data_IF_480755137931
#
_entry.id   IF_480755137931
#
_cell.length_a   1.000
_cell.length_b   1.000
_cell.length_c   1.000
_cell.angle_alpha   90.00
_cell.angle_beta   90.00
_cell.angle_gamma   90.00
#
_symmetry.space_group_name_H-M   'P 1'
#
loop_
_entity.id
_entity.type
_entity.pdbx_description
1 polymer ?
#
# COMPACT_ATOMS: atom_id res chain seq x y z
N UNK A 1 -42.05 50.97 69.55
CA UNK A 1 -42.13 50.33 67.76
C UNK A 1 -40.78 50.11 67.24
N UNK A 2 -40.32 48.97 67.79
CA UNK A 2 -38.80 48.33 67.72
C UNK A 2 -38.66 46.56 67.24
N UNK A 3 -39.04 46.80 65.87
CA UNK A 3 -38.83 44.87 65.10
C UNK A 3 -39.24 45.68 63.71
N UNK A 4 -38.20 46.19 62.99
CA UNK A 4 -37.96 46.04 61.58
C UNK A 4 -36.94 46.17 60.39
N UNK A 5 -36.02 46.13 61.44
CA UNK A 5 -34.26 46.65 61.04
C UNK A 5 -33.34 45.25 60.73
N UNK A 6 -33.64 44.06 61.21
CA UNK A 6 -32.74 43.55 61.41
C UNK A 6 -32.58 41.94 60.20
N UNK A 7 -33.68 42.30 59.60
CA UNK A 7 -33.82 41.11 58.48
C UNK A 7 -33.46 41.36 57.03
N UNK A 8 -32.72 42.46 56.41
CA UNK A 8 -32.94 43.01 55.29
C UNK A 8 -31.36 43.02 55.53
N UNK A 9 -30.12 42.93 56.27
CA UNK A 9 -29.14 42.64 56.33
C UNK A 9 -28.36 40.89 55.97
N UNK A 10 -29.19 40.42 56.80
CA UNK A 10 -28.62 38.64 56.56
C UNK A 10 -29.03 38.16 55.56
N UNK A 11 -30.39 39.06 54.70
CA UNK A 11 -30.87 38.53 53.27
C UNK A 11 -29.78 38.82 52.24
N UNK A 12 -29.14 39.93 52.25
CA UNK A 12 -28.05 40.33 51.08
C UNK A 12 -26.47 39.50 51.43
N UNK A 13 -25.96 39.58 52.97
CA UNK A 13 -24.93 38.99 53.37
C UNK A 13 -24.95 37.47 52.43
N UNK A 14 -26.38 36.56 53.01
CA UNK A 14 -26.66 35.09 52.50
C UNK A 14 -26.54 35.49 50.96
N UNK A 15 -27.44 35.73 50.10
CA UNK A 15 -27.14 36.09 48.99
C UNK A 15 -25.54 35.82 48.13
N UNK A 16 -24.84 37.36 48.79
CA UNK A 16 -23.90 37.42 48.11
C UNK A 16 -22.13 35.98 48.90
N UNK A 17 -22.46 35.62 49.91
CA UNK A 17 -21.61 34.22 49.87
C UNK A 17 -22.56 33.28 49.14
N UNK A 18 -23.63 33.26 48.90
CA UNK A 18 -24.00 32.21 47.51
C UNK A 18 -24.14 32.40 46.32
N UNK A 19 -23.31 33.98 45.64
CA UNK A 19 -22.97 34.12 44.49
C UNK A 19 -21.58 34.15 44.12
N UNK A 20 -20.76 34.21 45.37
CA UNK A 20 -19.22 34.20 45.11
C UNK A 20 -18.69 32.62 45.48
N UNK A 21 -19.72 31.68 46.25
CA UNK A 21 -19.42 30.14 46.04
C UNK A 21 -19.95 29.70 44.36
N UNK A 22 -21.20 30.12 44.12
CA UNK A 22 -21.82 30.13 42.39
C UNK A 22 -19.98 30.59 41.66
N UNK A 23 -19.79 31.22 41.93
CA UNK A 23 -18.77 32.05 40.77
C UNK A 23 -17.10 30.77 41.00
N UNK A 24 -16.98 30.71 42.49
CA UNK A 24 -15.73 29.51 42.48
C UNK A 24 -16.49 28.58 41.92
N UNK A 25 -17.43 27.80 41.80
CA UNK A 25 -17.32 26.43 41.56
C UNK A 25 -17.59 26.51 39.86
N UNK A 26 -18.24 27.59 39.27
CA UNK A 26 -18.16 27.86 37.69
C UNK A 26 -16.54 27.70 37.38
N UNK A 27 -15.80 28.67 38.16
CA UNK A 27 -14.62 28.69 37.73
C UNK A 27 -13.75 27.12 37.62
N UNK A 28 -13.87 27.04 38.95
CA UNK A 28 -13.10 24.91 39.30
C UNK A 28 -13.77 24.26 38.24
N UNK A 29 -15.00 24.42 37.58
CA UNK A 29 -15.53 23.55 37.03
C UNK A 29 -14.69 23.69 35.06
N UNK A 30 -14.82 25.20 34.80
CA UNK A 30 -13.90 25.96 34.02
C UNK A 30 -12.44 25.48 33.98
N UNK A 31 -12.03 25.37 35.01
CA UNK A 31 -10.20 24.91 35.36
C UNK A 31 -10.47 23.47 34.94
N UNK A 32 -11.14 22.42 35.73
CA UNK A 32 -11.37 21.11 35.36
C UNK A 32 -11.59 20.41 33.69
N UNK A 33 -12.02 21.15 32.93
CA UNK A 33 -12.45 20.92 31.85
C UNK A 33 -11.34 21.30 30.56
N UNK A 34 -10.43 22.23 31.28
CA UNK A 34 -9.48 22.79 30.71
C UNK A 34 -8.43 21.61 31.08
N UNK A 35 -8.19 21.40 32.11
CA UNK A 35 -7.35 20.37 32.50
C UNK A 35 -7.45 18.95 31.72
N UNK A 36 -8.95 18.71 31.15
CA UNK A 36 -9.38 17.38 30.93
C UNK A 36 -8.90 17.26 29.57
N UNK A 37 -9.01 18.73 28.93
CA UNK A 37 -8.92 18.71 27.40
C UNK A 37 -7.51 18.93 27.13
N UNK A 38 -6.79 19.22 27.74
CA UNK A 38 -5.29 19.10 27.97
C UNK A 38 -4.68 18.05 27.95
N UNK A 39 -5.06 16.57 28.93
CA UNK A 39 -5.09 15.28 29.09
C UNK A 39 -5.43 14.74 27.94
N UNK A 40 -6.64 14.76 27.22
CA UNK A 40 -7.13 14.37 26.20
C UNK A 40 -6.55 14.63 25.05
N UNK A 41 -5.77 15.79 24.85
CA UNK A 41 -4.69 16.27 23.50
C UNK A 41 -3.52 15.66 23.46
N UNK A 42 -3.16 14.64 24.85
CA UNK A 42 -1.94 14.71 25.26
C UNK A 42 -1.64 13.11 24.79
N UNK A 43 -3.26 12.57 25.50
CA UNK A 43 -3.16 10.82 24.94
C UNK A 43 -3.43 10.38 23.76
N UNK A 44 -4.60 11.60 22.87
CA UNK A 44 -4.47 11.19 21.61
C UNK A 44 -3.00 11.72 21.11
N UNK A 45 -2.10 12.65 20.98
CA UNK A 45 -1.10 12.32 20.42
C UNK A 45 -0.06 11.53 20.46
N UNK A 46 -0.16 11.22 21.46
CA UNK A 46 0.37 9.87 22.14
C UNK A 46 0.33 8.66 21.41
N UNK A 47 -1.01 8.36 21.57
CA UNK A 47 -1.69 6.85 20.95
C UNK A 47 -1.94 7.18 18.78
N UNK A 48 -1.52 8.54 18.60
CA UNK A 48 -2.24 8.69 17.17
C UNK A 48 0.28 8.73 16.22
N UNK A 49 0.65 8.84 16.83
CA UNK A 49 2.30 8.80 16.57
C UNK A 49 2.34 7.73 16.90
N UNK A 50 2.16 7.11 18.27
CA UNK A 50 2.78 5.35 18.21
C UNK A 50 1.80 4.35 17.61
N UNK A 51 0.57 4.52 16.88
CA UNK A 51 -0.09 3.22 16.64
C UNK A 51 0.13 3.27 15.22
N UNK A 52 -0.47 4.39 14.23
CA UNK A 52 -0.98 4.30 13.06
C UNK A 52 0.27 4.83 12.08
N UNK A 53 1.64 5.12 12.93
CA UNK A 53 2.88 5.53 12.05
C UNK A 53 4.09 4.07 12.68
N UNK A 54 4.20 3.81 13.96
CA UNK A 54 4.95 2.96 14.78
C UNK A 54 4.73 1.32 14.38
N UNK A 55 3.28 1.00 14.58
CA UNK A 55 2.99 -0.57 14.09
C UNK A 55 3.58 -0.99 12.86
N UNK A 56 3.09 -0.39 11.69
CA UNK A 56 3.27 -0.75 10.37
C UNK A 56 5.00 -0.69 9.77
N UNK A 57 5.65 0.26 10.76
CA UNK A 57 7.24 0.68 10.55
C UNK A 57 8.10 -0.52 11.48
N UNK A 58 7.39 -0.73 12.48
CA UNK A 58 7.89 -2.06 12.93
C UNK A 58 7.85 -3.42 12.34
N UNK A 59 6.61 -3.34 11.74
CA UNK A 59 5.96 -4.49 11.18
C UNK A 59 7.26 -4.72 9.42
N UNK A 60 7.34 -3.30 9.24
CA UNK A 60 8.36 -3.40 7.51
C UNK A 60 9.44 -3.86 8.49
N UNK A 61 10.41 -3.46 9.64
CA UNK A 61 11.33 -3.71 10.32
C UNK A 61 11.75 -4.67 10.19
N UNK A 62 10.00 -5.96 10.89
CA UNK A 62 10.36 -7.24 11.31
C UNK A 62 10.47 -8.45 9.86
N UNK A 63 9.53 -7.67 8.70
CA UNK A 63 9.48 -8.59 8.00
C UNK A 63 10.69 -8.58 6.63
N UNK A 64 11.36 -7.38 6.90
CA UNK A 64 13.23 -7.57 6.37
C UNK A 64 13.90 -8.72 6.89
N UNK A 65 13.69 -9.02 8.42
CA UNK A 65 14.69 -9.88 8.94
C UNK A 65 13.78 -11.63 8.73
N UNK A 66 13.01 -11.50 8.31
CA UNK A 66 12.56 -12.57 8.33
C UNK A 66 12.38 -13.43 6.65
N UNK A 67 12.46 -12.37 5.42
CA UNK A 67 12.07 -13.02 4.59
C UNK A 67 13.49 -12.64 3.62
N UNK A 68 14.75 -11.78 4.01
CA UNK A 68 16.11 -11.03 3.80
C UNK A 68 17.10 -12.37 4.20
N UNK A 69 17.41 -13.64 3.45
CA UNK A 69 19.13 -14.17 4.15
C UNK A 69 20.15 -13.00 4.08
N UNK A 70 20.44 -12.23 3.61
CA UNK A 70 21.44 -11.44 3.72
C UNK A 70 21.04 -10.26 4.96
N UNK A 71 20.15 -10.24 5.42
CA UNK A 71 19.91 -9.30 6.84
C UNK A 71 19.99 -9.69 7.78
N UNK A 72 21.60 -9.96 8.02
CA UNK A 72 22.05 -10.71 9.17
C UNK A 72 22.87 -9.68 10.23
N UNK A 73 22.08 -8.74 10.67
CA UNK A 73 22.81 -7.29 12.09
C UNK A 73 21.24 -6.06 11.48
N UNK A 74 20.62 -6.08 12.49
CA UNK A 74 19.65 -4.87 12.63
C UNK A 74 20.44 -3.42 12.28
N UNK A 75 21.81 -3.42 12.44
CA UNK A 75 22.46 -2.16 11.97
C UNK A 75 22.01 -2.34 10.24
N UNK A 76 22.42 -3.03 9.52
CA UNK A 76 22.58 -3.29 8.28
C UNK A 76 21.33 -2.80 7.97
N UNK A 77 20.10 -3.23 8.19
CA UNK A 77 18.60 -2.79 7.67
C UNK A 77 18.92 -1.49 7.79
N UNK A 78 19.07 -1.01 9.53
CA UNK A 78 18.60 0.58 9.94
C UNK A 78 19.54 1.02 8.47
N UNK A 79 20.76 1.49 7.98
CA UNK A 79 21.91 1.60 7.29
C UNK A 79 22.00 1.39 5.81
N UNK A 80 21.22 0.53 5.52
CA UNK A 80 22.10 -0.46 4.47
C UNK A 80 20.57 -0.50 3.14
N UNK A 81 19.59 -0.50 3.78
CA UNK A 81 18.13 -0.95 2.88
C UNK A 81 17.24 0.40 2.71
N UNK A 82 17.74 0.67 1.65
CA UNK A 82 16.87 1.85 0.83
C UNK A 82 15.23 1.84 0.74
N UNK A 83 14.99 0.40 0.34
CA UNK A 83 13.06 -0.21 0.23
C UNK A 83 12.49 0.33 1.90
N UNK A 84 13.65 0.25 2.53
CA UNK A 84 13.02 0.37 4.41
C UNK A 84 12.82 1.98 4.63
N UNK A 85 14.22 2.90 4.24
CA UNK A 85 14.34 3.93 4.13
C UNK A 85 12.83 4.77 3.59
N UNK A 86 13.01 4.12 2.23
CA UNK A 86 11.68 5.13 1.58
C UNK A 86 10.41 4.49 2.27
N UNK A 87 10.06 3.39 2.90
CA UNK A 87 9.08 3.45 3.25
C UNK A 87 9.27 4.30 5.05
N UNK A 88 9.79 4.42 5.51
CA UNK A 88 9.76 5.22 6.52
C UNK A 88 9.48 6.95 6.42
N UNK A 89 10.31 7.27 5.19
CA UNK A 89 9.90 8.56 4.77
C UNK A 89 8.19 8.83 4.10
N UNK A 90 8.31 7.42 3.18
CA UNK A 90 6.56 7.86 2.96
C UNK A 90 5.70 7.89 4.44
N UNK A 91 5.98 7.36 5.13
CA UNK A 91 4.82 7.05 6.39
C UNK A 91 4.25 8.11 6.94
N UNK A 92 5.73 8.72 7.06
CA UNK A 92 5.76 10.17 7.85
C UNK A 92 5.07 11.21 6.58
N UNK A 93 5.05 11.33 5.51
CA UNK A 93 5.27 12.38 4.48
C UNK A 93 3.19 11.74 4.18
N UNK A 94 2.84 10.16 4.23
CA UNK A 94 1.48 10.11 4.39
C UNK A 94 0.52 10.53 5.45
N UNK A 95 1.12 10.86 6.65
CA UNK A 95 0.52 11.34 8.02
C UNK A 95 0.55 12.44 7.83
N UNK A 96 1.02 13.29 7.64
CA UNK A 96 1.47 14.95 6.58
C UNK A 96 0.32 15.15 5.54
N UNK A 97 0.13 14.21 5.05
CA UNK A 97 -0.69 14.08 4.10
C UNK A 97 -2.30 14.03 4.14
N UNK A 98 -2.62 12.92 5.05
CA UNK A 98 -3.98 12.52 5.68
C UNK A 98 -4.19 13.98 6.68
N UNK A 99 -3.27 14.39 7.27
CA UNK A 99 -3.70 15.41 8.22
C UNK A 99 -3.79 16.88 7.13
N UNK A 100 -3.97 16.85 5.87
CA UNK A 100 -4.11 18.17 4.53
C UNK A 100 -2.69 18.91 5.05
N UNK A 101 -1.63 18.51 5.55
CA UNK A 101 -0.32 19.29 4.99
C UNK A 101 -0.40 19.38 3.77
N UNK A 102 -0.45 21.29 3.08
CA UNK A 102 -0.34 21.07 1.58
C UNK A 102 1.43 20.97 1.19
N UNK A 103 2.25 20.88 -0.19
CA UNK A 103 3.28 20.54 -0.39
C UNK A 103 4.81 19.55 0.38
N UNK A 104 4.36 19.89 1.66
CA UNK A 104 5.62 19.17 2.54
C UNK A 104 5.45 17.82 2.12
N UNK A 105 4.11 17.19 2.73
CA UNK A 105 4.37 15.64 2.11
C UNK A 105 4.87 15.33 0.85
N UNK A 106 5.11 16.20 -0.23
CA UNK A 106 5.39 15.96 -1.54
C UNK A 106 6.86 16.18 -1.77
N UNK A 107 7.27 17.42 -1.13
CA UNK A 107 8.80 17.88 -1.39
C UNK A 107 9.54 16.45 -0.47
N UNK A 108 8.65 15.71 0.84
CA UNK A 108 9.39 14.66 1.62
C UNK A 108 9.68 13.27 0.56
N UNK A 109 8.65 13.32 -0.66
CA UNK A 109 8.83 12.24 -1.31
C UNK A 109 9.61 12.38 -2.60
N UNK A 110 9.93 13.67 -3.05
CA UNK A 110 11.19 13.68 -3.87
C UNK A 110 12.85 13.84 -3.12
N UNK A 111 13.02 14.09 -1.26
CA UNK A 111 13.71 14.03 -0.96
C UNK A 111 14.36 12.62 -0.94
N UNK A 112 13.05 11.38 -0.62
CA UNK A 112 13.08 10.04 -0.18
C UNK A 112 13.62 9.23 -1.60
N UNK A 113 12.71 9.69 -2.89
CA UNK A 113 13.53 9.68 -4.06
C UNK A 113 14.69 9.67 -4.58
N UNK A 114 15.35 11.03 -3.97
CA UNK A 114 16.61 11.53 -4.59
C UNK A 114 18.05 10.67 -3.41
N UNK A 115 17.83 10.08 -2.37
CA UNK A 115 18.38 9.01 -1.49
C UNK A 115 18.11 7.31 -1.91
N UNK A 116 17.19 7.45 -1.93
CA UNK A 116 16.93 5.82 -2.39
C UNK A 116 16.77 5.74 -3.47
N UNK A 117 16.05 6.40 -4.65
CA UNK A 117 15.81 5.79 -6.01
C UNK A 117 14.34 5.05 -5.70
N UNK A 118 13.71 5.41 -5.05
CA UNK A 118 12.66 4.52 -4.81
C UNK A 118 11.26 6.09 -4.77
N UNK A 119 9.99 6.13 -5.77
CA UNK A 119 9.50 7.02 -5.60
C UNK A 119 7.94 6.42 -4.91
N UNK A 120 7.51 7.06 -3.84
CA UNK A 120 5.96 6.78 -3.42
C UNK A 120 5.25 7.47 -3.17
N UNK A 121 3.85 7.99 -4.05
CA UNK A 121 3.35 9.28 -3.90
C UNK A 121 3.02 9.32 -2.37
N UNK A 122 2.57 10.79 -1.53
CA UNK A 122 1.71 10.67 -0.11
C UNK A 122 0.79 9.97 -0.19
N UNK A 123 0.09 10.00 -1.26
CA UNK A 123 -1.50 9.62 -1.17
C UNK A 123 -2.19 8.22 -1.48
N UNK A 124 -0.62 7.64 -1.98
CA UNK A 124 -0.85 6.31 -2.21
C UNK A 124 -1.01 5.35 -0.07
N UNK A 125 -2.15 4.16 -0.52
CA UNK A 125 -2.11 3.67 0.48
C UNK A 125 -1.30 2.41 1.07
N UNK A 126 -0.50 2.13 1.71
CA UNK A 126 0.38 0.91 2.02
C UNK A 126 0.24 0.69 3.29
N UNK A 127 0.16 -0.70 3.06
CA UNK A 127 -0.56 -1.78 4.67
C UNK A 127 0.86 -1.86 5.24
N UNK A 128 0.94 -2.83 6.71
CA UNK A 128 2.04 -3.35 7.13
C UNK A 128 2.67 -4.29 6.29
N UNK A 129 3.83 -4.19 7.09
CA UNK A 129 5.00 -5.64 6.39
C UNK A 129 5.08 -5.27 4.74
N UNK A 130 5.41 -4.24 4.29
CA UNK A 130 5.62 -4.13 3.07
C UNK A 130 6.94 -4.15 2.73
N UNK A 131 7.60 -5.21 2.01
CA UNK A 131 8.95 -5.30 2.15
C UNK A 131 9.69 -4.86 0.21
N UNK A 132 10.03 -3.41 0.11
CA UNK A 132 10.67 -3.46 -0.85
C UNK A 132 11.86 -3.31 -1.15
N UNK A 133 12.52 -4.69 -1.92
CA UNK A 133 13.94 -5.17 -2.20
C UNK A 133 14.23 -4.52 -3.32
N UNK A 134 16.21 -4.58 -3.30
CA UNK A 134 16.80 -3.45 -3.86
C UNK A 134 16.04 -2.10 -4.38
N UNK A 135 14.77 -1.94 -4.31
CA UNK A 135 13.83 -0.47 -4.48
C UNK A 135 14.47 0.22 -5.83
N UNK A 136 15.40 0.27 -6.04
CA UNK A 136 16.02 1.37 -7.17
C UNK A 136 15.22 1.21 -8.65
N UNK A 137 14.22 2.46 -8.44
CA UNK A 137 13.40 2.53 -9.93
C UNK A 137 12.09 2.24 -9.53
N UNK A 138 11.57 1.62 -8.25
CA UNK A 138 10.04 1.33 -7.90
C UNK A 138 9.34 2.82 -8.13
N UNK A 139 8.02 2.91 -8.89
CA UNK A 139 7.67 3.82 -8.22
C UNK A 139 6.45 3.57 -8.05
N UNK A 140 5.73 3.83 -7.14
CA UNK A 140 4.34 3.95 -6.57
C UNK A 140 3.29 4.93 -6.78
N UNK A 141 2.26 5.41 -7.70
CA UNK A 141 1.19 6.35 -7.65
C UNK A 141 0.71 6.62 -7.12
N UNK A 142 0.00 8.02 -7.05
CA UNK A 142 -1.05 8.83 -6.22
C UNK A 142 -2.51 8.23 -5.50
N UNK A 143 -3.07 6.75 -6.81
CA UNK A 143 -4.53 6.53 -5.76
C UNK A 143 -3.56 4.57 -5.71
N UNK A 144 -2.64 4.62 -6.24
CA UNK A 144 -2.00 3.21 -5.24
C UNK A 144 -2.48 2.52 -4.07
N UNK A 145 -2.90 1.11 -3.94
CA UNK A 145 -2.86 0.79 -2.93
C UNK A 145 -2.23 -0.70 -2.74
N UNK A 146 -1.53 -0.82 -1.76
CA UNK A 146 -0.54 -1.80 -1.58
C UNK A 146 -0.88 -2.69 -0.03
N UNK A 147 -1.40 -3.66 -0.14
CA UNK A 147 -1.91 -4.98 1.06
C UNK A 147 -0.69 -4.91 2.02
N UNK A 148 -1.33 -5.97 2.63
CA UNK A 148 0.28 -6.29 3.65
C UNK A 148 0.99 -7.53 3.32
N UNK A 149 1.86 -7.14 3.87
CA UNK A 149 3.30 -8.05 3.56
C UNK A 149 3.50 -8.20 2.19
N UNK A 150 2.81 -7.38 1.52
CA UNK A 150 3.44 -6.96 -0.41
C UNK A 150 4.77 -7.38 -0.29
N UNK A 151 5.27 -7.74 -1.24
CA UNK A 151 7.14 -8.09 -1.87
C UNK A 151 7.17 -7.05 -2.82
N UNK A 152 7.98 -6.52 -3.51
CA UNK A 152 8.17 -5.59 -4.62
C UNK A 152 9.55 -5.40 -4.98
N UNK A 153 10.01 -5.70 -6.16
CA UNK A 153 11.22 -5.66 -5.89
C UNK A 153 11.68 -4.45 -7.07
N UNK A 154 13.29 -4.22 -7.73
CA UNK A 154 13.28 -2.98 -8.24
C UNK A 154 12.66 -2.87 -9.61
N UNK A 155 12.52 -1.29 -9.64
CA UNK A 155 11.72 -1.51 -10.94
C UNK A 155 10.55 -1.50 -11.12
N UNK A 156 9.85 -2.27 -10.45
CA UNK A 156 8.67 -1.95 -10.37
C UNK A 156 7.76 -0.66 -10.40
N UNK A 157 6.94 -0.86 -11.40
CA UNK A 157 5.80 0.37 -11.04
C UNK A 157 3.97 0.30 -11.03
N UNK A 158 3.45 0.81 -10.04
CA UNK A 158 2.26 0.61 -10.09
C UNK A 158 1.54 2.24 -10.22
N UNK A 159 1.61 2.31 -11.80
CA UNK A 159 1.06 3.23 -12.53
C UNK A 159 -0.86 3.79 -13.15
N UNK A 160 -0.91 4.36 -13.16
CA UNK A 160 -1.75 4.87 -13.71
C UNK A 160 -1.88 4.94 -15.42
N UNK A 161 -3.33 4.77 -15.81
CA UNK A 161 -2.95 4.61 -17.42
C UNK A 161 -3.98 6.20 -17.44
N UNK A 162 -3.93 6.57 -18.95
CA UNK A 162 -4.70 7.94 -19.76
C UNK A 162 -4.49 8.76 -18.60
N UNK A 163 -5.47 10.07 -18.87
CA UNK A 163 -5.78 11.23 -18.48
C UNK A 163 -6.74 11.64 -17.19
N UNK A 164 -7.45 10.37 -16.77
CA UNK A 164 -8.50 9.96 -16.29
C UNK A 164 -8.25 11.18 -14.36
N UNK A 165 -8.98 11.62 -14.33
CA UNK A 165 -8.92 12.34 -12.43
C UNK A 165 -9.32 11.12 -11.39
N UNK A 166 -9.24 11.21 -10.34
CA UNK A 166 -9.70 10.82 -9.43
C UNK A 166 -8.52 9.07 -9.27
N UNK A 167 -8.95 7.74 -9.06
CA UNK A 167 -8.83 6.64 -8.61
C UNK A 167 -8.26 5.94 -9.76
N UNK A 168 -6.68 5.88 -10.23
CA UNK A 168 -6.67 5.39 -11.69
C UNK A 168 -5.23 4.62 -11.18
N UNK A 169 -4.44 4.45 -10.49
CA UNK A 169 -3.19 3.35 -10.30
C UNK A 169 -4.01 1.72 -9.41
N UNK A 170 -3.40 1.27 -9.21
CA UNK A 170 -3.88 -0.42 -9.09
C UNK A 170 -3.98 -0.57 -7.76
N UNK A 171 -4.72 -1.71 -7.00
CA UNK A 171 -5.20 -2.03 -5.87
C UNK A 171 -4.21 -3.39 -5.65
N UNK A 172 -3.39 -3.42 -4.82
CA UNK A 172 -2.67 -4.88 -4.67
C UNK A 172 -3.74 -5.07 -3.11
N UNK A 173 -3.90 -6.50 -3.32
CA UNK A 173 -4.18 -7.58 -2.03
C UNK A 173 -3.22 -7.89 -0.78
N UNK A 174 -3.29 -8.61 -0.25
CA UNK A 174 -1.94 -8.77 0.57
C UNK A 174 -1.54 -10.14 -0.19
N UNK A 175 -0.46 -10.12 0.76
CA UNK A 175 0.86 -11.48 -0.18
C UNK A 175 1.29 -11.52 -1.17
N UNK A 176 0.44 -10.19 -1.83
CA UNK A 176 1.10 -10.12 -3.39
C UNK A 176 2.59 -10.00 -3.65
N UNK A 177 3.60 -10.77 -4.82
CA UNK A 177 4.71 -10.46 -4.97
C UNK A 177 4.69 -9.91 -5.89
N UNK A 178 5.33 -9.14 -6.52
CA UNK A 178 5.74 -8.30 -7.85
C UNK A 178 7.29 -8.28 -8.11
N UNK A 179 7.67 -8.97 -8.84
CA UNK A 179 8.84 -9.22 -9.53
C UNK A 179 9.85 -8.22 -10.34
N UNK A 180 10.87 -8.41 -10.27
CA UNK A 180 11.48 -6.78 -10.82
C UNK A 180 11.47 -6.81 -12.35
N UNK A 181 11.06 -5.23 -12.33
CA UNK A 181 10.94 -4.29 -13.81
C UNK A 181 9.40 -4.86 -13.93
N UNK A 182 8.40 -5.49 -12.98
CA UNK A 182 7.01 -5.52 -13.89
C UNK A 182 6.38 -4.18 -13.80
N UNK A 183 5.04 -4.19 -14.98
CA UNK A 183 4.27 -2.89 -14.69
C UNK A 183 2.82 -3.37 -14.69
N UNK A 184 2.12 -2.82 -13.43
CA UNK A 184 1.11 -2.90 -13.15
C UNK A 184 0.06 -1.43 -13.06
N UNK A 185 -0.73 -1.30 -14.18
CA UNK A 185 -1.05 -0.10 -15.01
C UNK A 185 -2.36 0.00 -14.94
N UNK A 186 -3.02 1.12 -14.48
CA UNK A 186 -4.52 1.39 -14.86
C UNK A 186 -5.21 1.06 -13.32
N UNK A 187 -6.65 1.20 -13.29
CA UNK A 187 -7.00 1.63 -11.91
C UNK A 187 -7.91 -0.21 -12.04
N UNK A 188 -6.72 -1.22 -12.03
CA UNK A 188 -6.81 -2.77 -11.70
C UNK A 188 -6.91 -3.41 -10.25
N UNK A 189 -7.34 -4.51 -9.81
CA UNK A 189 -7.33 -4.89 -9.17
C UNK A 189 -6.68 -6.62 -9.05
N UNK A 190 -5.46 -6.30 -8.21
CA UNK A 190 -4.83 -7.51 -8.22
C UNK A 190 -5.43 -8.48 -6.64
N UNK A 191 -6.19 -9.36 -6.62
CA UNK A 191 -6.28 -10.20 -5.49
C UNK A 191 -5.07 -10.45 -4.17
N UNK A 192 -5.17 -11.19 -3.37
CA UNK A 192 -4.75 -11.91 -2.44
C UNK A 192 -3.90 -12.84 -3.07
N UNK A 193 -2.39 -13.16 -2.80
CA UNK A 193 -1.47 -14.30 -2.71
C UNK A 193 -0.91 -14.19 -4.20
N UNK A 194 -1.88 -13.44 -5.21
CA UNK A 194 -0.86 -13.07 -6.67
C UNK A 194 0.62 -13.03 -6.87
N UNK A 195 0.95 -13.37 -7.71
CA UNK A 195 2.70 -13.42 -7.84
C UNK A 195 2.92 -12.56 -9.32
N UNK A 196 3.67 -11.70 -9.99
CA UNK A 196 3.39 -10.89 -11.05
C UNK A 196 4.88 -11.28 -11.45
N UNK A 197 4.75 -11.99 -12.24
CA UNK A 197 6.95 -12.53 -13.06
C UNK A 197 7.72 -11.42 -13.52
N UNK A 198 8.92 -11.17 -13.17
CA UNK A 198 9.67 -10.14 -13.71
C UNK A 198 9.64 -9.75 -15.08
N UNK A 199 9.21 -8.69 -15.14
CA UNK A 199 9.45 -8.18 -16.59
C UNK A 199 7.59 -8.00 -17.32
N UNK A 200 7.03 -8.33 -16.20
CA UNK A 200 5.66 -8.31 -17.01
C UNK A 200 4.49 -7.19 -16.77
N UNK A 201 3.77 -6.87 -18.28
CA UNK A 201 2.87 -5.72 -18.05
C UNK A 201 1.52 -6.37 -17.44
N UNK A 202 0.84 -5.64 -16.67
CA UNK A 202 -0.16 -6.12 -15.87
C UNK A 202 -1.59 -5.11 -16.59
N UNK A 203 -2.93 -5.43 -17.33
CA UNK A 203 -3.45 -4.67 -17.58
C UNK A 203 -4.89 -4.86 -17.16
N UNK A 204 -5.09 -6.01 -16.56
CA UNK A 204 -6.41 -6.67 -16.26
C UNK A 204 -6.47 -6.69 -14.87
N UNK A 205 -7.67 -7.31 -13.96
CA UNK A 205 -7.08 -8.15 -12.95
C UNK A 205 -7.29 -9.02 -12.66
N UNK A 206 -6.88 -9.70 -11.57
CA UNK A 206 -5.63 -10.88 -11.21
C UNK A 206 -6.81 -11.64 -10.22
N UNK A 207 -7.32 -12.86 -10.24
CA UNK A 207 -7.92 -13.49 -9.38
C UNK A 207 -7.13 -13.93 -7.93
N UNK A 208 -7.35 -14.32 -6.84
CA UNK A 208 -6.31 -14.75 -6.03
C UNK A 208 -5.60 -15.78 -6.14
N UNK A 209 -4.44 -16.43 -5.39
CA UNK A 209 -3.82 -17.61 -5.60
C UNK A 209 -2.96 -17.75 -7.29
N UNK A 210 -2.96 -16.99 -7.82
CA UNK A 210 -2.66 -16.72 -9.28
C UNK A 210 -1.27 -16.37 -9.82
N UNK A 211 -0.79 -16.18 -10.68
CA UNK A 211 0.78 -16.18 -11.41
C UNK A 211 0.37 -15.25 -12.68
N UNK A 212 1.03 -14.49 -12.47
CA UNK A 212 1.02 -13.64 -14.33
C UNK A 212 2.38 -13.44 -14.90
N UNK A 213 2.51 -14.19 -16.09
CA UNK A 213 3.71 -13.72 -16.66
C UNK A 213 3.77 -12.95 -17.84
N UNK A 214 4.30 -12.28 -18.30
CA UNK A 214 4.56 -11.57 -20.17
C UNK A 214 4.28 -10.57 -20.39
N UNK A 215 4.56 -9.90 -21.63
CA UNK A 215 3.87 -8.47 -21.85
C UNK A 215 3.07 -9.05 -23.37
N UNK A 216 2.00 -8.64 -23.23
CA UNK A 216 0.86 -8.29 -21.68
C UNK A 216 1.23 -9.67 -21.26
N UNK A 217 0.59 -9.27 -19.85
CA UNK A 217 0.42 -9.90 -18.97
C UNK A 217 -0.14 -11.18 -18.99
N UNK A 218 -0.15 -12.60 -18.63
CA UNK A 218 -0.97 -13.63 -19.22
C UNK A 218 -1.51 -14.28 -17.23
N UNK A 219 -2.23 -14.58 -16.84
CA UNK A 219 -2.60 -15.51 -16.11
C UNK A 219 -2.78 -16.70 -16.52
N UNK A 220 -1.29 -17.60 -15.41
CA UNK A 220 -0.92 -18.75 -15.12
C UNK A 220 -1.76 -19.39 -14.49
N UNK A 221 -3.13 -20.07 -14.58
CA UNK A 221 -4.05 -21.00 -12.72
C UNK A 221 -2.41 -21.99 -13.04
N UNK A 222 -2.49 -22.09 -11.71
CA UNK A 222 -1.72 -23.25 -11.79
C UNK A 222 -2.76 -24.62 -11.58
N UNK A 223 -2.42 -25.14 -12.73
CA UNK A 223 -2.96 -26.66 -13.34
C UNK A 223 -2.16 -27.73 -11.64
N UNK A 224 -2.68 -27.95 -11.07
CA UNK A 224 -3.21 -28.33 -9.90
C UNK A 224 -1.41 -28.35 -8.63
N UNK A 225 -1.70 -27.31 -7.75
CA UNK A 225 -1.60 -28.18 -6.55
C UNK A 225 0.08 -27.66 -6.05
N UNK A 226 1.41 -26.81 -6.83
CA UNK A 226 2.67 -26.67 -6.82
C UNK A 226 2.64 -25.49 -6.26
N UNK A 227 2.15 -25.03 -4.89
CA UNK A 227 3.36 -23.97 -4.68
C UNK A 227 4.44 -23.78 -5.27
N UNK A 228 4.73 -23.17 -6.30
CA UNK A 228 6.16 -22.32 -6.67
C UNK A 228 6.53 -21.38 -5.64
N UNK A 229 7.95 -21.76 -5.31
CA UNK A 229 8.36 -20.15 -4.13
C UNK A 229 8.28 -18.80 -4.55
N UNK A 230 7.98 -17.81 -4.39
CA UNK A 230 8.62 -16.57 -4.47
C UNK A 230 9.95 -16.45 -5.54
N UNK A 231 10.58 -16.89 -5.36
CA UNK A 231 11.97 -16.63 -5.77
C UNK A 231 12.43 -17.30 -6.76
N UNK A 232 11.70 -18.39 -7.49
CA UNK A 232 11.62 -19.62 -8.41
C UNK A 232 11.12 -19.02 -10.20
N UNK A 233 11.23 -17.62 -10.40
CA UNK A 233 10.75 -17.28 -11.59
C UNK A 233 11.29 -18.49 -12.70
N UNK A 234 12.41 -19.20 -12.56
CA UNK A 234 12.43 -19.59 -13.95
C UNK A 234 11.67 -21.13 -14.32
N UNK A 235 10.44 -21.34 -13.17
CA UNK A 235 9.83 -22.35 -13.09
C UNK A 235 8.60 -21.73 -13.77
N UNK A 236 8.23 -20.37 -14.37
CA UNK A 236 7.18 -20.12 -15.12
C UNK A 236 6.91 -20.56 -16.31
N UNK A 237 5.55 -21.25 -16.72
CA UNK A 237 5.59 -21.88 -18.08
C UNK A 237 5.85 -20.93 -19.01
N UNK A 238 6.42 -21.29 -20.09
CA UNK A 238 6.71 -20.22 -20.83
C UNK A 238 5.25 -20.10 -21.97
N UNK A 239 4.49 -19.47 -21.89
CA UNK A 239 3.15 -19.09 -22.97
C UNK A 239 3.26 -18.96 -24.45
N UNK A 240 4.65 -18.54 -24.76
CA UNK A 240 4.48 -17.95 -26.11
C UNK A 240 5.09 -19.43 -27.17
N UNK A 241 5.47 -19.72 -26.30
CA UNK A 241 6.29 -21.31 -26.83
C UNK A 241 4.91 -22.25 -26.93
N UNK A 242 4.28 -22.35 -25.77
CA UNK A 242 2.65 -22.87 -25.87
C UNK A 242 2.44 -22.34 -26.82
N UNK A 243 2.01 -21.39 -27.64
CA UNK A 243 1.43 -20.66 -28.50
C UNK A 243 1.91 -21.07 -30.00
N UNK A 244 3.23 -21.08 -29.86
CA UNK A 244 3.68 -21.44 -31.15
C UNK A 244 3.77 -22.74 -31.73
N UNK A 245 3.76 -23.84 -30.54
CA UNK A 245 3.57 -24.78 -31.02
C UNK A 245 2.33 -25.33 -30.89
N UNK A 246 0.94 -24.67 -30.73
CA UNK A 246 -0.15 -25.17 -31.15
C UNK A 246 -0.15 -24.65 -32.76
N UNK A 247 0.01 -23.89 -32.74
CA UNK A 247 -0.35 -22.68 -34.40
C UNK A 247 0.62 -23.76 -34.97
N UNK A 248 1.92 -24.34 -34.56
CA UNK A 248 2.73 -24.74 -35.51
C UNK A 248 1.99 -26.34 -36.14
N UNK A 249 1.00 -26.84 -34.98
CA UNK A 249 0.63 -28.42 -34.93
C UNK A 249 -0.87 -28.05 -35.85
N UNK A 250 -1.17 -26.85 -35.93
CA UNK A 250 -2.29 -26.66 -36.92
C UNK A 250 -1.93 -26.24 -37.91
N UNK A 251 -0.27 -25.86 -38.47
CA UNK A 251 -0.25 -25.56 -39.47
C UNK A 251 -0.21 -27.01 -40.00
N UNK A 252 0.69 -28.04 -39.63
CA UNK A 252 1.02 -29.40 -40.29
C UNK A 252 -0.56 -30.05 -40.53
N UNK A 253 -1.78 -29.58 -39.43
CA UNK A 253 -2.91 -30.08 -40.17
C UNK A 253 -3.49 -30.05 -40.72
N UNK A 254 -3.46 -28.59 -41.26
CA UNK A 254 -4.15 -27.44 -42.99
C UNK A 254 -2.91 -28.54 -43.90
N UNK A 255 -1.70 -28.49 -43.50
CA UNK A 255 -0.68 -28.99 -44.88
C UNK A 255 -1.46 -30.81 -45.25
N UNK A 256 -1.41 -31.27 -43.94
CA UNK A 256 -2.02 -32.63 -44.51
C UNK A 256 -3.70 -32.61 -44.88
N UNK A 257 -4.42 -32.02 -44.69
CA UNK A 257 -5.40 -32.14 -45.13
C UNK A 257 -5.56 -31.25 -46.61
N UNK A 258 -4.97 -30.51 -47.00
CA UNK A 258 -4.30 -29.74 -48.24
C UNK A 258 -3.76 -30.73 -49.06
N UNK A 259 -3.05 -31.50 -48.98
CA UNK A 259 -2.66 -32.67 -49.23
C UNK A 259 -3.57 -34.11 -50.19
N UNK A 260 -4.04 -33.83 -48.52
CA UNK A 260 -5.56 -35.15 -49.03
C UNK A 260 -6.40 -34.67 -49.90
N UNK A 261 -6.84 -33.32 -49.88
CA UNK A 261 -7.52 -32.66 -50.79
C UNK A 261 -7.09 -32.99 -52.98
N UNK A 262 -5.80 -32.49 -52.79
CA UNK A 262 -5.32 -32.49 -53.85
C UNK A 262 -5.04 -34.00 -53.96
N UNK A 263 -5.00 -35.36 -53.53
CA UNK A 263 -4.87 -36.35 -53.83
C UNK A 263 -6.29 -36.60 -54.23
N UNK A 264 -7.06 -36.25 -53.71
CA UNK A 264 -8.62 -36.77 -54.43
C UNK A 264 -9.25 -35.93 -54.88
N UNK A 265 -8.77 -34.68 -56.12
CA UNK A 265 -9.21 -34.30 -56.92
C UNK A 265 -8.43 -35.47 -58.12
N UNK A 266 -9.39 -36.03 -59.07
CA UNK A 266 -8.42 -37.09 -59.97
C UNK A 266 -8.29 -35.46 -61.07
N UNK A 267 -7.57 -35.71 -62.03
CA UNK A 267 -7.45 -34.50 -63.09
C UNK A 267 -8.56 -34.32 -63.81
N UNK A 268 -9.12 -33.14 -64.05
CA UNK A 268 -10.32 -33.13 -64.81
C UNK A 268 -9.27 -32.97 -65.90
N UNK A 269 -8.99 -34.08 -66.60
CA UNK A 269 -8.73 -34.27 -68.36
C UNK A 269 -9.74 -33.72 -69.02
#
# INVERSE_FOLDING_TARGET
>A
MSALSSDLESSGISRKIQLDSFHQIVTMQQSLDSLKNQTENKDSRKNILSGELFEPLISDFRIIFERDPAARNWLEIIFCYPGFHALCFYRFAHWLHIHNVSFIPRLISHIARFFTGIEIHPGAKIGKGVFIDHGMGVVIGETAIVGDYTLIYQGVTLGGTGKETGKRHPTLGNHVVVGAGAKVLGNIQISDRVRIGAGSIVLRDVPADSTVVGIPGRIISPKQNKRISPLEHHKLPDVEASIIRSLHSRIEQLEQQLQNLKEQQPGDN
#
